data_IF_978541125422
#
_entry.id   IF_978541125422
#
_cell.length_a   1.000
_cell.length_b   1.000
_cell.length_c   1.000
_cell.angle_alpha   90.00
_cell.angle_beta   90.00
_cell.angle_gamma   90.00
#
_symmetry.space_group_name_H-M   'P 1'
#
loop_
_entity.id
_entity.type
_entity.pdbx_description
1 polymer ?
#
# COMPACT_ATOMS: atom_id res chain seq x y z
N UNK A 1 -11.93 4.90 -55.91
CA UNK A 1 -12.03 3.99 -56.99
C UNK A 1 -12.53 4.27 -58.43
N UNK A 2 -11.04 4.26 -59.46
CA UNK A 2 -10.89 4.92 -60.38
C UNK A 2 -12.01 4.45 -61.44
N UNK A 3 -12.51 5.34 -62.16
CA UNK A 3 -13.80 5.29 -63.12
C UNK A 3 -13.09 5.76 -64.02
N UNK A 4 -11.98 4.16 -64.74
CA UNK A 4 -11.96 4.41 -66.45
C UNK A 4 -12.38 4.67 -67.67
N UNK A 5 -12.35 6.17 -68.04
CA UNK A 5 -13.24 6.63 -69.00
C UNK A 5 -12.78 5.80 -70.38
N UNK A 6 -13.26 4.57 -71.59
CA UNK A 6 -12.90 4.44 -72.49
C UNK A 6 -13.16 5.33 -73.22
N UNK A 7 -12.61 5.98 -73.91
CA UNK A 7 -12.76 6.23 -75.41
C UNK A 7 -13.38 5.89 -76.55
N UNK A 8 -14.60 5.66 -76.85
CA UNK A 8 -14.97 4.91 -78.13
C UNK A 8 -14.22 5.77 -79.28
N UNK A 9 -13.30 4.97 -80.33
CA UNK A 9 -12.94 5.52 -81.54
C UNK A 9 -14.24 5.39 -82.29
N UNK A 10 -14.60 6.44 -83.36
CA UNK A 10 -15.16 7.17 -84.10
C UNK A 10 -15.35 6.08 -85.67
N UNK A 11 -16.72 5.82 -85.67
CA UNK A 11 -16.44 4.57 -86.91
C UNK A 11 -16.29 5.53 -88.21
N UNK A 12 -15.06 5.10 -89.03
CA UNK A 12 -14.39 5.62 -90.37
C UNK A 12 -15.99 5.21 -91.02
N UNK A 13 -16.77 6.43 -91.98
CA UNK A 13 -16.90 5.89 -93.34
C UNK A 13 -16.66 5.58 -94.21
N UNK A 14 -16.83 4.42 -95.14
CA UNK A 14 -16.01 3.95 -96.11
C UNK A 14 -17.14 4.34 -97.11
N UNK A 15 -16.45 5.28 -98.15
CA UNK A 15 -16.67 5.63 -99.13
C UNK A 15 -16.60 4.61 -100.34
N UNK A 16 -17.66 4.29 -100.85
CA UNK A 16 -17.19 3.24 -102.32
C UNK A 16 -16.10 4.25 -103.36
N UNK A 17 -15.47 3.23 -103.55
CA UNK A 17 -14.68 3.35 -105.18
C UNK A 17 -15.82 2.92 -106.09
N UNK A 18 -16.21 4.10 -106.71
CA UNK A 18 -16.79 3.33 -108.44
C UNK A 18 -15.29 3.49 -109.01
N UNK A 19 -14.46 2.39 -109.55
CA UNK A 19 -14.03 2.59 -110.63
C UNK A 19 -14.13 2.94 -111.49
N UNK A 20 -13.71 3.06 -112.55
CA UNK A 20 -14.34 4.09 -114.40
C UNK A 20 -13.82 2.38 -114.79
N UNK A 21 -15.00 2.01 -115.76
CA UNK A 21 -14.63 1.30 -116.71
C UNK A 21 -15.10 2.20 -118.06
N UNK A 22 -13.87 2.37 -118.81
CA UNK A 22 -13.76 3.28 -120.09
C UNK A 22 -15.05 2.44 -121.05
N UNK A 23 -15.23 4.08 -121.66
CA UNK A 23 -16.22 3.27 -123.14
C UNK A 23 -14.57 3.48 -124.35
N UNK A 24 -15.18 1.75 -125.06
CA UNK A 24 -15.38 1.61 -126.60
C UNK A 24 -15.34 0.72 -126.82
N UNK A 25 -16.94 0.10 -127.98
CA UNK A 25 -16.66 -0.33 -129.22
C UNK A 25 -18.05 -0.09 -130.10
N UNK A 26 -17.67 1.02 -131.18
CA UNK A 26 -18.83 1.81 -132.11
C UNK A 26 -19.36 0.29 -132.58
N UNK A 27 -20.82 0.28 -132.80
CA UNK A 27 -21.72 0.39 -134.10
C UNK A 27 -21.27 -1.03 -134.81
N UNK A 28 -22.77 -1.82 -134.22
CA UNK A 28 -23.65 -2.57 -135.05
C UNK A 28 -24.36 -2.83 -134.53
N UNK A 29 -25.79 -2.29 -134.46
CA UNK A 29 -27.10 -2.66 -133.70
C UNK A 29 -28.46 -1.69 -133.75
N UNK A 30 -28.50 -0.88 -134.19
CA UNK A 30 -29.42 0.23 -133.71
C UNK A 30 -31.12 -0.40 -133.26
N UNK A 31 -31.18 -1.40 -133.01
CA UNK A 31 -32.16 -2.10 -132.79
C UNK A 31 -32.30 -2.91 -131.17
N UNK A 32 -30.60 -3.00 -131.00
CA UNK A 32 -30.62 -3.67 -129.57
C UNK A 32 -29.92 -2.97 -128.34
N UNK A 33 -29.18 -1.63 -128.79
CA UNK A 33 -29.04 -0.24 -127.54
C UNK A 33 -30.56 -0.10 -126.86
N UNK A 34 -31.64 0.19 -127.33
CA UNK A 34 -33.02 0.40 -126.33
C UNK A 34 -33.08 -0.59 -125.85
N UNK A 35 -32.80 -2.18 -125.69
CA UNK A 35 -32.97 -2.98 -125.09
C UNK A 35 -31.90 -3.09 -123.80
N UNK A 36 -30.68 -2.68 -123.88
CA UNK A 36 -29.88 -2.59 -123.38
C UNK A 36 -29.97 -1.56 -121.96
N UNK A 37 -30.62 -0.24 -122.83
CA UNK A 37 -30.94 0.73 -121.93
C UNK A 37 -32.20 1.03 -121.20
N UNK A 38 -33.05 0.29 -121.16
CA UNK A 38 -34.06 -0.45 -120.53
C UNK A 38 -33.81 -1.33 -119.70
N UNK A 39 -33.14 -2.18 -119.86
CA UNK A 39 -32.60 -3.30 -118.43
C UNK A 39 -31.75 -2.74 -117.47
N UNK A 40 -30.95 -1.59 -117.82
CA UNK A 40 -30.46 -0.69 -116.84
C UNK A 40 -31.00 -0.08 -115.86
N UNK A 41 -32.50 0.64 -116.73
CA UNK A 41 -32.81 1.49 -115.95
C UNK A 41 -34.02 0.76 -115.21
N UNK A 42 -34.15 -0.70 -115.59
CA UNK A 42 -34.58 -1.47 -114.42
C UNK A 42 -34.01 -1.87 -113.20
N UNK A 43 -32.74 -2.27 -113.68
CA UNK A 43 -31.86 -2.43 -112.46
C UNK A 43 -31.64 -1.52 -111.76
N UNK A 44 -31.44 -0.26 -111.95
CA UNK A 44 -31.19 0.88 -111.12
C UNK A 44 -32.83 1.60 -110.18
N UNK A 45 -33.40 0.79 -110.74
CA UNK A 45 -34.67 1.22 -109.75
C UNK A 45 -34.69 -0.08 -108.85
N UNK A 46 -35.06 -1.05 -109.22
CA UNK A 46 -34.88 -1.97 -108.85
C UNK A 46 -33.55 -1.80 -107.36
N UNK A 47 -32.21 -1.49 -107.64
CA UNK A 47 -31.50 -0.95 -107.00
C UNK A 47 -31.99 0.20 -106.28
N UNK A 48 -32.44 1.30 -106.70
CA UNK A 48 -32.72 2.69 -105.88
C UNK A 48 -34.10 2.03 -104.48
N UNK A 49 -34.90 0.88 -104.84
CA UNK A 49 -36.12 0.41 -103.78
C UNK A 49 -35.52 -0.25 -102.85
N UNK A 50 -34.35 -1.08 -103.27
CA UNK A 50 -33.40 -2.17 -102.35
C UNK A 50 -33.01 -1.05 -101.47
N UNK A 51 -32.18 0.05 -101.88
CA UNK A 51 -31.77 1.00 -101.02
C UNK A 51 -32.34 1.51 -100.52
N UNK A 52 -33.53 1.81 -100.70
CA UNK A 52 -34.93 3.03 -100.01
C UNK A 52 -35.21 1.50 -98.41
N UNK A 53 -35.92 0.41 -98.89
CA UNK A 53 -36.05 -0.75 -98.11
C UNK A 53 -34.63 -0.80 -97.00
N UNK A 54 -33.34 -0.74 -97.75
CA UNK A 54 -32.39 -1.08 -96.42
C UNK A 54 -32.35 0.28 -95.68
N UNK A 55 -32.31 1.61 -95.72
CA UNK A 55 -32.73 2.77 -95.30
C UNK A 55 -33.64 2.73 -94.13
N UNK A 56 -34.87 2.06 -94.49
CA UNK A 56 -36.09 2.30 -93.79
C UNK A 56 -35.79 1.21 -92.62
N UNK A 57 -35.27 -0.44 -93.11
CA UNK A 57 -34.48 -1.35 -91.93
C UNK A 57 -33.98 -0.97 -90.80
N UNK A 58 -32.89 0.16 -91.46
CA UNK A 58 -31.48 0.82 -90.52
C UNK A 58 -32.30 1.75 -89.59
N UNK A 59 -33.26 2.38 -90.00
CA UNK A 59 -33.71 3.93 -89.14
C UNK A 59 -35.22 2.95 -88.01
N UNK A 60 -35.70 1.86 -88.19
CA UNK A 60 -36.31 0.83 -87.65
C UNK A 60 -35.17 0.42 -86.28
N UNK A 61 -34.26 -0.38 -86.85
CA UNK A 61 -33.33 -0.82 -85.78
C UNK A 61 -32.61 0.15 -84.94
N UNK A 62 -32.03 1.41 -85.60
CA UNK A 62 -31.56 2.90 -84.91
C UNK A 62 -32.65 3.09 -83.87
N UNK A 63 -33.90 3.11 -83.97
CA UNK A 63 -34.84 3.49 -83.19
C UNK A 63 -35.33 2.52 -82.10
N UNK A 64 -35.35 1.04 -82.18
CA UNK A 64 -35.35 -0.01 -81.65
C UNK A 64 -34.05 0.25 -80.28
N UNK A 65 -32.81 0.22 -80.73
CA UNK A 65 -31.87 0.79 -80.17
C UNK A 65 -31.65 1.70 -79.11
N UNK A 66 -32.17 3.16 -79.71
CA UNK A 66 -32.32 4.32 -78.78
C UNK A 66 -33.47 3.78 -77.79
N UNK A 67 -34.39 3.10 -77.55
CA UNK A 67 -35.15 2.40 -76.78
C UNK A 67 -34.64 2.06 -76.16
N UNK A 68 -33.99 1.05 -76.15
CA UNK A 68 -33.23 -0.35 -75.27
C UNK A 68 -32.64 0.55 -74.86
N UNK A 69 -31.45 1.42 -75.03
CA UNK A 69 -30.67 2.37 -74.37
C UNK A 69 -31.22 3.05 -73.30
N UNK A 70 -32.28 3.49 -73.75
CA UNK A 70 -33.39 4.54 -72.46
C UNK A 70 -33.66 3.40 -71.49
N UNK A 71 -34.37 2.62 -72.07
CA UNK A 71 -34.50 1.20 -70.86
C UNK A 71 -33.57 0.96 -69.82
N UNK A 72 -32.32 0.56 -70.64
CA UNK A 72 -31.33 0.23 -69.92
C UNK A 72 -30.79 1.79 -68.57
N UNK A 73 -30.64 3.03 -69.76
CA UNK A 73 -30.35 3.99 -68.21
C UNK A 73 -31.44 3.81 -67.50
N UNK A 74 -32.40 4.04 -67.48
CA UNK A 74 -33.59 4.11 -66.76
C UNK A 74 -33.47 2.79 -65.97
N UNK A 75 -33.42 1.89 -65.71
CA UNK A 75 -33.08 0.34 -65.30
C UNK A 75 -32.04 0.90 -64.33
N UNK A 76 -30.68 0.86 -64.84
CA UNK A 76 -29.63 1.47 -64.10
C UNK A 76 -29.73 2.31 -63.30
N UNK A 77 -30.29 3.89 -63.84
CA UNK A 77 -30.84 4.26 -62.47
C UNK A 77 -31.44 3.98 -61.34
N UNK A 78 -32.14 3.74 -61.54
CA UNK A 78 -33.29 2.79 -60.55
C UNK A 78 -32.31 1.83 -59.35
N UNK A 79 -31.56 1.23 -60.22
CA UNK A 79 -30.99 0.49 -59.64
C UNK A 79 -29.80 1.14 -58.40
N UNK A 80 -29.24 2.25 -59.19
CA UNK A 80 -28.55 3.14 -58.12
C UNK A 80 -28.59 4.15 -57.12
N UNK A 81 -30.25 4.65 -57.75
CA UNK A 81 -31.19 4.88 -56.37
C UNK A 81 -31.22 4.42 -55.25
N UNK A 82 -32.09 3.02 -55.69
CA UNK A 82 -31.82 2.31 -54.49
C UNK A 82 -30.73 1.95 -53.16
N UNK A 83 -29.43 1.41 -53.97
CA UNK A 83 -28.44 1.50 -53.47
C UNK A 83 -27.97 2.63 -53.07
N UNK A 84 -28.39 3.82 -53.44
CA UNK A 84 -27.49 5.30 -52.98
C UNK A 84 -28.32 5.28 -51.68
N UNK A 85 -30.24 5.16 -51.60
CA UNK A 85 -30.80 5.13 -50.76
C UNK A 85 -30.43 4.40 -49.52
N UNK A 86 -30.32 3.21 -49.87
CA UNK A 86 -29.69 1.83 -48.95
C UNK A 86 -28.45 2.26 -48.64
N UNK A 87 -27.53 3.13 -49.00
CA UNK A 87 -26.20 3.42 -48.33
C UNK A 87 -26.22 4.42 -47.52
N UNK A 88 -27.35 5.34 -47.28
CA UNK A 88 -27.59 6.64 -46.91
C UNK A 88 -28.31 6.10 -45.49
N UNK A 89 -29.15 5.36 -45.69
CA UNK A 89 -30.07 4.72 -44.35
C UNK A 89 -28.84 4.01 -43.47
N UNK A 90 -27.72 3.70 -44.19
CA UNK A 90 -26.75 2.75 -43.60
C UNK A 90 -25.75 3.88 -42.65
N UNK A 91 -25.09 4.49 -43.22
CA UNK A 91 -24.18 5.78 -42.98
C UNK A 91 -25.38 6.47 -41.30
N UNK A 92 -26.62 6.79 -41.63
CA UNK A 92 -27.68 7.52 -40.45
C UNK A 92 -27.53 6.81 -39.49
N UNK A 93 -27.74 5.44 -39.63
CA UNK A 93 -27.12 4.13 -38.45
C UNK A 93 -26.71 4.18 -37.79
N UNK A 94 -25.50 4.43 -38.04
CA UNK A 94 -24.01 4.23 -38.01
C UNK A 94 -23.56 5.43 -37.03
N UNK A 95 -24.01 6.43 -37.96
CA UNK A 95 -23.84 8.01 -37.25
C UNK A 95 -24.40 7.61 -36.12
N UNK A 96 -26.05 7.56 -35.66
CA UNK A 96 -26.66 7.46 -34.31
C UNK A 96 -25.90 6.63 -33.80
N UNK A 97 -25.55 5.48 -34.10
CA UNK A 97 -24.38 4.70 -32.81
C UNK A 97 -23.17 5.08 -32.73
N UNK A 98 -22.56 5.72 -33.17
CA UNK A 98 -21.70 6.22 -32.53
C UNK A 98 -21.46 7.44 -32.12
N UNK A 99 -22.41 7.90 -32.25
CA UNK A 99 -23.19 9.39 -31.13
C UNK A 99 -23.63 8.36 -30.09
N UNK A 100 -24.25 7.58 -29.88
CA UNK A 100 -25.17 7.07 -28.91
C UNK A 100 -23.74 6.50 -27.82
N UNK A 101 -22.37 5.61 -28.44
CA UNK A 101 -21.29 5.05 -28.12
C UNK A 101 -20.57 6.25 -27.31
N UNK A 102 -20.45 7.69 -27.81
CA UNK A 102 -19.74 8.44 -27.37
C UNK A 102 -20.07 8.86 -26.13
N UNK A 103 -21.85 9.42 -25.99
CA UNK A 103 -22.49 10.06 -24.95
C UNK A 103 -22.58 8.81 -24.16
N UNK A 104 -22.87 7.47 -23.97
CA UNK A 104 -23.19 6.45 -23.32
C UNK A 104 -21.97 5.60 -22.49
N UNK A 105 -20.52 6.27 -22.80
CA UNK A 105 -19.39 5.47 -22.88
C UNK A 105 -18.29 6.80 -22.73
N UNK A 106 -17.79 7.73 -23.40
CA UNK A 106 -16.53 8.26 -23.52
C UNK A 106 -16.93 9.52 -22.31
N UNK A 107 -18.27 10.16 -22.24
CA UNK A 107 -18.58 11.22 -21.33
C UNK A 107 -18.36 10.54 -20.34
N UNK A 108 -19.42 9.69 -19.72
CA UNK A 108 -18.67 9.37 -18.27
C UNK A 108 -17.38 8.83 -18.12
N UNK A 109 -16.39 8.46 -18.82
CA UNK A 109 -15.24 8.39 -18.37
C UNK A 109 -15.20 9.62 -18.22
N UNK A 110 -14.73 10.59 -18.78
CA UNK A 110 -14.40 11.92 -18.93
C UNK A 110 -14.38 12.33 -18.18
N UNK A 111 -15.52 12.22 -17.15
CA UNK A 111 -16.35 12.80 -15.58
C UNK A 111 -15.53 12.05 -14.81
N UNK A 112 -15.60 10.93 -14.98
CA UNK A 112 -14.83 10.15 -13.41
C UNK A 112 -13.35 10.14 -13.81
N UNK A 113 -12.68 10.41 -14.72
CA UNK A 113 -11.23 10.69 -15.15
C UNK A 113 -11.23 12.30 -14.55
N UNK A 114 -12.18 13.26 -14.30
CA UNK A 114 -11.69 14.11 -13.55
C UNK A 114 -12.24 14.48 -12.13
N UNK A 115 -12.89 13.47 -11.64
CA UNK A 115 -13.48 13.31 -10.42
C UNK A 115 -11.55 12.69 -9.63
N UNK A 116 -11.49 11.55 -10.30
CA UNK A 116 -10.33 11.13 -9.95
C UNK A 116 -8.69 11.96 -10.04
N UNK A 117 -8.75 13.14 -11.01
CA UNK A 117 -7.79 13.96 -10.71
C UNK A 117 -8.22 15.05 -9.75
N UNK A 118 -9.39 15.20 -9.10
CA UNK A 118 -9.57 16.24 -8.48
C UNK A 118 -9.06 15.06 -6.89
N UNK A 119 -9.45 13.87 -6.60
CA UNK A 119 -9.47 13.13 -5.66
C UNK A 119 -7.08 13.26 -5.17
N UNK A 120 -6.98 13.06 -6.56
CA UNK A 120 -5.06 12.75 -6.27
C UNK A 120 -5.12 14.52 -6.09
N UNK A 121 -5.46 15.54 -6.32
CA UNK A 121 -5.09 16.88 -5.87
C UNK A 121 -5.44 16.89 -4.40
N UNK A 122 -6.62 16.35 -3.65
CA UNK A 122 -7.07 16.24 -2.40
C UNK A 122 -5.74 15.52 -1.53
N UNK A 123 -5.35 14.26 -2.32
CA UNK A 123 -4.00 13.31 -1.68
C UNK A 123 -2.72 14.26 -1.42
N UNK A 124 -2.38 14.78 -2.73
CA UNK A 124 -1.15 15.66 -3.04
C UNK A 124 -1.01 16.52 -1.41
N UNK A 125 -2.46 17.38 -1.86
CA UNK A 125 -2.62 18.54 -0.31
C UNK A 125 -2.73 17.83 1.20
N UNK A 126 -2.91 16.80 0.89
CA UNK A 126 -2.54 16.03 2.46
C UNK A 126 -1.52 15.58 2.97
N UNK A 127 -0.68 15.12 1.60
CA UNK A 127 0.71 14.71 1.84
C UNK A 127 1.38 15.64 2.32
N UNK A 128 1.41 16.81 1.35
CA UNK A 128 1.73 17.96 1.81
C UNK A 128 1.70 18.72 3.36
N UNK A 129 0.95 18.58 3.90
CA UNK A 129 0.04 18.74 5.20
C UNK A 129 1.14 17.95 5.83
N UNK A 130 1.21 16.61 5.90
CA UNK A 130 1.62 15.86 6.63
C UNK A 130 3.49 15.78 6.49
N UNK A 131 3.89 15.68 5.64
CA UNK A 131 5.24 16.46 5.40
C UNK A 131 5.65 17.81 6.19
N UNK A 132 4.54 18.57 6.30
CA UNK A 132 5.58 20.07 6.96
C UNK A 132 5.09 19.59 8.75
N UNK A 133 4.16 18.68 9.18
CA UNK A 133 4.04 17.94 10.79
C UNK A 133 5.09 16.84 11.06
N UNK A 134 5.64 16.50 9.97
CA UNK A 134 6.83 15.53 10.38
C UNK A 134 7.98 16.44 10.50
N UNK A 135 8.15 17.59 9.28
CA UNK A 135 9.10 18.50 9.42
C UNK A 135 9.35 18.98 10.80
N UNK A 136 8.18 19.65 11.56
CA UNK A 136 8.04 20.55 12.62
C UNK A 136 8.25 19.31 13.77
N UNK A 137 7.99 18.20 13.66
CA UNK A 137 8.06 17.16 14.81
C UNK A 137 9.20 16.39 14.74
N UNK A 138 10.28 16.58 13.63
CA UNK A 138 11.66 16.00 13.64
C UNK A 138 12.22 17.33 13.95
N UNK A 139 11.71 18.97 13.80
CA UNK A 139 12.65 19.92 15.03
C UNK A 139 12.39 19.75 16.72
N UNK A 140 11.48 19.34 16.98
CA UNK A 140 11.18 19.16 18.38
C UNK A 140 11.68 17.96 19.40
N UNK A 141 11.90 17.02 18.16
CA UNK A 141 12.34 16.18 19.18
C UNK A 141 13.85 16.23 18.96
N UNK A 142 14.56 16.63 17.75
CA UNK A 142 15.91 17.46 17.81
C UNK A 142 16.40 18.57 19.12
N UNK A 143 15.88 19.43 19.40
CA UNK A 143 15.26 20.32 20.67
C UNK A 143 15.16 19.56 21.90
N UNK A 144 14.41 18.81 21.81
CA UNK A 144 14.27 17.82 23.32
C UNK A 144 15.75 17.04 23.61
N UNK A 145 16.15 16.33 22.54
CA UNK A 145 17.74 15.67 22.57
C UNK A 145 18.42 16.42 23.37
N UNK A 146 18.89 17.85 22.96
CA UNK A 146 19.73 18.80 23.46
C UNK A 146 19.42 19.61 24.75
N UNK A 147 18.13 19.76 24.45
CA UNK A 147 17.78 19.72 26.42
C UNK A 147 18.20 18.40 27.07
N UNK A 148 18.21 17.38 27.24
CA UNK A 148 18.54 16.28 27.16
C UNK A 148 19.86 15.98 27.47
N UNK A 149 20.73 16.10 26.98
CA UNK A 149 22.12 16.18 27.06
C UNK A 149 22.41 17.36 27.66
N UNK A 150 21.83 18.67 27.97
CA UNK A 150 22.22 19.92 28.74
C UNK A 150 21.50 19.18 30.33
N UNK A 151 20.67 18.37 30.74
CA UNK A 151 20.56 18.27 32.26
C UNK A 151 21.57 16.86 32.20
N UNK A 152 21.66 15.95 31.30
CA UNK A 152 22.46 14.83 31.85
C UNK A 152 23.92 15.42 31.88
N UNK A 153 24.64 16.65 31.11
CA UNK A 153 25.66 17.47 32.15
C UNK A 153 25.76 18.01 33.17
N UNK A 154 24.33 18.70 33.32
CA UNK A 154 23.79 19.54 34.79
C UNK A 154 24.25 18.23 36.07
N UNK A 155 23.22 17.34 35.67
CA UNK A 155 22.93 16.24 36.32
C UNK A 155 24.44 15.15 36.79
N UNK A 156 25.49 15.02 35.87
CA UNK A 156 26.95 14.94 36.10
C UNK A 156 27.46 15.74 36.85
N UNK A 157 27.57 17.13 36.79
CA UNK A 157 28.14 18.06 37.66
C UNK A 157 27.68 18.17 39.28
N UNK A 158 26.53 17.81 39.54
CA UNK A 158 25.64 17.56 40.65
C UNK A 158 26.31 16.79 41.25
N UNK A 159 26.28 15.01 40.74
CA UNK A 159 26.66 14.63 41.01
C UNK A 159 28.15 14.32 41.97
N UNK A 160 29.23 14.85 40.77
CA UNK A 160 30.61 15.24 41.02
C UNK A 160 30.95 16.20 42.67
N UNK A 161 29.70 17.39 42.88
CA UNK A 161 29.45 18.23 44.07
C UNK A 161 29.40 17.03 45.30
N UNK A 162 28.35 16.17 45.01
CA UNK A 162 27.77 15.62 46.25
C UNK A 162 28.96 14.32 46.63
N UNK A 163 29.07 13.79 44.95
CA UNK A 163 30.92 13.03 45.90
C UNK A 163 31.68 14.21 46.40
N UNK A 164 32.23 15.11 46.49
CA UNK A 164 33.12 15.75 46.46
C UNK A 164 33.26 16.26 47.94
N UNK A 165 31.99 16.32 48.45
CA UNK A 165 30.95 16.63 50.05
C UNK A 165 30.71 15.41 50.63
N UNK A 166 30.55 14.46 50.38
CA UNK A 166 30.40 13.36 51.38
C UNK A 166 31.67 12.57 51.18
N UNK A 167 32.60 12.75 50.27
CA UNK A 167 34.25 12.70 50.64
C UNK A 167 34.68 13.19 51.68
N UNK A 168 34.47 14.62 51.57
CA UNK A 168 35.18 15.81 52.85
C UNK A 168 34.34 15.01 54.24
N UNK A 169 33.04 15.25 54.05
CA UNK A 169 32.27 14.75 55.35
C UNK A 169 32.72 13.71 55.97
N UNK A 170 32.77 12.11 55.22
CA UNK A 170 33.33 10.80 55.73
C UNK A 170 35.08 11.38 56.23
N UNK A 171 35.65 11.73 56.00
CA UNK A 171 36.78 12.43 56.56
C UNK A 171 36.68 12.91 57.55
N UNK A 172 35.95 14.16 57.82
CA UNK A 172 35.84 15.06 58.76
C UNK A 172 35.07 14.10 60.12
N UNK A 173 34.36 13.13 59.42
CA UNK A 173 33.49 11.90 60.83
C UNK A 173 34.44 11.38 60.95
N UNK A 174 34.85 10.43 60.06
CA UNK A 174 36.23 9.42 60.75
C UNK A 174 37.09 10.50 61.42
N UNK A 175 37.87 11.34 61.08
CA UNK A 175 38.47 12.81 62.38
C UNK A 175 37.66 12.38 63.87
N UNK A 176 36.37 12.73 63.43
CA UNK A 176 35.56 13.18 64.57
C UNK A 176 35.40 11.63 65.36
N UNK A 177 35.15 10.46 64.82
CA UNK A 177 35.01 9.27 65.28
C UNK A 177 36.53 8.91 66.03
N UNK A 178 37.51 8.62 65.41
CA UNK A 178 38.56 8.60 66.04
C UNK A 178 38.83 9.53 67.26
N UNK A 179 38.48 10.94 67.65
CA UNK A 179 38.70 11.34 68.55
C UNK A 179 37.23 11.03 69.36
N UNK A 180 36.41 10.52 69.57
CA UNK A 180 35.22 10.56 70.10
C UNK A 180 36.09 8.81 70.98
N UNK A 181 36.35 7.89 69.94
CA UNK A 181 37.43 6.89 70.14
C UNK A 181 38.38 7.17 71.31
N UNK A 182 39.10 7.99 71.15
CA UNK A 182 40.15 8.38 71.78
C UNK A 182 39.68 8.70 73.31
N UNK A 183 38.72 9.60 73.19
CA UNK A 183 38.27 10.14 74.87
C UNK A 183 37.61 9.04 75.02
N UNK A 184 36.62 8.10 74.71
CA UNK A 184 35.91 6.89 75.32
C UNK A 184 36.79 6.04 75.49
N UNK A 185 38.09 5.46 75.05
CA UNK A 185 38.85 4.83 75.56
C UNK A 185 39.78 5.81 76.34
N UNK A 186 39.75 6.81 76.81
CA UNK A 186 40.37 7.58 77.77
C UNK A 186 40.01 7.11 79.00
N UNK A 187 38.48 7.42 79.37
CA UNK A 187 37.39 7.13 80.05
C UNK A 187 36.69 5.56 80.16
N UNK A 188 37.09 4.75 79.10
CA UNK A 188 37.43 3.74 79.55
C UNK A 188 38.55 2.95 80.29
N UNK A 189 39.51 3.36 79.88
CA UNK A 189 40.48 3.09 80.99
C UNK A 189 40.33 3.13 82.67
N UNK A 190 39.17 4.23 83.16
CA UNK A 190 38.17 4.85 84.39
C UNK A 190 37.41 3.89 84.94
N UNK A 191 36.76 3.11 84.26
CA UNK A 191 35.50 2.29 84.37
C UNK A 191 35.45 0.95 84.04
N UNK A 192 36.12 -0.28 84.54
CA UNK A 192 35.42 -1.10 85.00
C UNK A 192 35.75 -2.65 83.61
N UNK A 193 36.33 -3.68 84.50
CA UNK A 193 36.25 -5.04 84.73
C UNK A 193 34.72 -5.66 83.57
N UNK A 194 34.90 -6.81 83.00
CA UNK A 194 33.80 -7.35 82.27
C UNK A 194 33.31 -7.97 82.85
N UNK A 195 31.83 -7.82 82.80
CA UNK A 195 30.75 -8.73 83.51
C UNK A 195 29.49 -9.01 82.65
N UNK A 196 29.72 -9.58 81.32
CA UNK A 196 28.28 -9.97 80.48
C UNK A 196 28.21 -11.60 80.64
N UNK A 197 27.29 -11.96 81.24
CA UNK A 197 27.37 -13.73 80.61
C UNK A 197 27.60 -13.92 79.13
N UNK A 198 27.73 -14.97 79.20
CA UNK A 198 28.44 -15.38 78.18
C UNK A 198 27.47 -15.92 77.06
N UNK A 199 26.46 -16.62 77.65
CA UNK A 199 25.76 -17.86 77.08
C UNK A 199 24.02 -17.43 76.45
N UNK A 200 23.94 -16.31 76.17
CA UNK A 200 22.98 -15.60 75.03
C UNK A 200 23.16 -15.18 74.06
N UNK A 201 22.57 -16.03 73.42
CA UNK A 201 22.19 -15.77 71.37
C UNK A 201 21.82 -14.47 71.44
N UNK A 202 23.30 -13.70 70.59
CA UNK A 202 22.73 -12.43 69.90
C UNK A 202 22.21 -12.42 68.85
N UNK A 203 20.81 -11.69 68.75
CA UNK A 203 20.11 -12.00 67.42
C UNK A 203 20.05 -10.62 67.33
N UNK A 204 20.81 -10.41 65.54
CA UNK A 204 21.05 -9.08 65.09
C UNK A 204 19.74 -9.07 64.11
N UNK A 205 19.28 -8.01 64.04
CA UNK A 205 18.75 -7.54 62.61
C UNK A 205 19.02 -6.82 61.43
N UNK A 206 19.11 -7.91 60.34
CA UNK A 206 20.39 -7.42 59.51
C UNK A 206 19.37 -6.63 58.44
N UNK A 207 18.62 -6.94 57.77
CA UNK A 207 17.24 -6.28 56.89
C UNK A 207 15.67 -6.48 57.49
N UNK A 208 15.23 -5.56 57.22
CA UNK A 208 13.77 -5.18 57.02
C UNK A 208 12.73 -4.82 55.75
N UNK A 209 12.08 -5.43 55.84
CA UNK A 209 11.05 -4.69 54.78
C UNK A 209 9.68 -5.04 55.08
N UNK A 210 8.76 -4.02 55.33
CA UNK A 210 7.18 -3.88 55.50
C UNK A 210 6.73 -4.28 56.72
N UNK A 211 8.01 -4.18 57.90
CA UNK A 211 7.62 -5.00 59.21
C UNK A 211 7.47 -4.11 60.28
N UNK A 212 6.30 -3.77 60.90
CA UNK A 212 6.62 -3.19 62.30
C UNK A 212 7.48 -2.69 63.69
N UNK A 213 7.94 -1.81 63.92
CA UNK A 213 9.66 -1.94 64.98
C UNK A 213 8.80 -3.20 66.08
N UNK A 214 7.43 -3.14 66.67
CA UNK A 214 6.73 -3.94 67.10
C UNK A 214 7.17 -5.53 66.95
N UNK A 215 6.32 -5.68 65.33
CA UNK A 215 6.66 -7.19 64.57
C UNK A 215 8.51 -7.64 65.00
N UNK A 216 9.58 -6.55 64.43
CA UNK A 216 10.61 -6.75 64.50
C UNK A 216 11.06 -7.11 65.85
N UNK A 217 10.95 -6.50 66.93
CA UNK A 217 11.40 -6.66 68.45
C UNK A 217 10.89 -8.33 68.50
N UNK A 218 9.69 -8.47 67.98
CA UNK A 218 8.63 -9.91 68.23
C UNK A 218 9.66 -11.06 67.76
N UNK A 219 10.16 -10.64 66.56
CA UNK A 219 10.61 -11.77 65.45
C UNK A 219 12.08 -12.15 66.34
N UNK A 220 12.84 -11.05 66.71
CA UNK A 220 14.21 -11.17 67.84
C UNK A 220 14.22 -12.15 68.77
N UNK A 221 13.05 -11.60 69.46
CA UNK A 221 12.91 -12.11 70.78
C UNK A 221 12.07 -13.15 70.64
N UNK A 222 11.71 -13.92 69.85
CA UNK A 222 11.12 -15.35 69.70
C UNK A 222 12.04 -16.43 68.73
N UNK A 223 12.98 -15.89 68.33
CA UNK A 223 14.34 -16.78 67.24
C UNK A 223 14.85 -17.07 68.57
N UNK A 224 14.71 -15.47 69.84
CA UNK A 224 16.11 -16.10 71.03
C UNK A 224 15.55 -17.23 71.66
N UNK A 225 14.09 -16.92 72.12
CA UNK A 225 13.82 -18.27 72.83
C UNK A 225 14.18 -19.43 72.50
N UNK A 226 13.40 -19.72 70.93
CA UNK A 226 13.68 -20.84 70.40
C UNK A 226 15.12 -21.73 70.40
N UNK A 227 15.87 -20.65 70.15
CA UNK A 227 17.39 -20.63 70.15
C UNK A 227 17.74 -21.19 71.44
N UNK A 228 17.34 -20.28 72.93
CA UNK A 228 17.23 -21.09 74.13
C UNK A 228 16.75 -22.43 74.50
N UNK A 229 15.55 -22.54 73.88
CA UNK A 229 14.75 -23.79 74.14
C UNK A 229 15.39 -25.04 73.18
N UNK A 230 15.93 -24.72 72.24
CA UNK A 230 16.11 -25.96 71.74
C UNK A 230 17.63 -25.91 71.33
N UNK A 231 18.80 -25.29 71.58
CA UNK A 231 20.03 -24.92 72.06
C UNK A 231 20.61 -25.97 70.87
N UNK A 232 22.06 -26.45 71.03
CA UNK A 232 22.66 -26.81 69.89
C UNK A 232 22.81 -28.12 68.97
N UNK A 233 21.76 -28.66 69.91
CA UNK A 233 21.49 -30.26 69.42
C UNK A 233 20.54 -30.21 68.29
N UNK A 234 19.75 -29.26 68.31
CA UNK A 234 18.45 -29.22 67.24
C UNK A 234 19.05 -29.33 66.03
N UNK A 235 18.59 -29.50 65.10
CA UNK A 235 18.41 -29.13 63.40
C UNK A 235 17.68 -27.69 63.27
N UNK A 236 18.50 -27.34 61.86
CA UNK A 236 18.12 -26.30 62.09
C UNK A 236 16.89 -26.05 61.33
N UNK A 237 16.40 -26.98 60.92
CA UNK A 237 14.68 -27.53 60.69
C UNK A 237 14.06 -27.06 61.52
N UNK A 238 13.88 -28.56 62.93
CA UNK A 238 13.51 -27.84 64.27
C UNK A 238 13.36 -26.69 64.60
N UNK A 239 14.35 -25.82 64.45
CA UNK A 239 14.72 -24.02 64.68
C UNK A 239 13.72 -23.04 64.13
N UNK A 240 13.62 -23.90 62.51
CA UNK A 240 13.04 -22.56 61.67
C UNK A 240 11.26 -23.54 62.07
N UNK A 241 10.98 -24.06 62.37
CA UNK A 241 9.39 -24.49 62.36
C UNK A 241 8.86 -24.02 63.67
N UNK A 242 9.73 -23.98 64.79
CA UNK A 242 9.42 -23.32 66.56
C UNK A 242 9.70 -22.68 66.29
N UNK A 243 10.36 -21.38 65.76
CA UNK A 243 10.28 -20.07 65.43
C UNK A 243 8.78 -19.37 64.41
N UNK A 244 8.58 -20.18 62.86
CA UNK A 244 7.57 -20.11 62.60
C UNK A 244 6.26 -20.44 63.36
N UNK A 245 6.19 -21.47 63.86
CA UNK A 245 5.19 -21.39 64.61
C UNK A 245 4.60 -20.19 65.56
N UNK A 246 5.85 -20.25 66.66
CA UNK A 246 5.44 -19.16 67.38
C UNK A 246 4.77 -18.06 67.09
N UNK A 247 6.07 -17.93 66.21
CA UNK A 247 5.57 -16.10 65.08
C UNK A 247 4.42 -16.07 64.29
N UNK A 248 3.67 -17.37 63.76
CA UNK A 248 2.12 -16.96 63.07
C UNK A 248 1.22 -17.68 64.30
N UNK A 249 1.28 -18.00 65.60
CA UNK A 249 0.03 -18.08 66.58
C UNK A 249 0.15 -16.40 66.97
N UNK A 250 1.33 -15.38 66.74
CA UNK A 250 0.60 -13.90 67.39
C UNK A 250 0.22 -12.91 66.05
N UNK A 251 0.45 -13.81 64.91
CA UNK A 251 0.42 -12.72 63.53
C UNK A 251 -0.10 -13.62 62.58
N UNK A 252 -1.64 -14.06 62.60
CA UNK A 252 -2.53 -14.93 61.90
C UNK A 252 -2.42 -14.42 60.23
N UNK A 253 -2.78 -13.13 60.17
CA UNK A 253 -3.31 -12.34 59.22
C UNK A 253 -2.48 -13.08 57.73
N UNK A 254 -1.27 -13.62 58.17
CA UNK A 254 0.14 -14.15 56.77
C UNK A 254 0.25 -15.39 57.02
N UNK A 255 0.64 -16.30 55.89
CA UNK A 255 0.94 -17.32 56.27
C UNK A 255 2.87 -17.16 56.24
N UNK A 256 3.07 -17.74 57.49
CA UNK A 256 4.87 -17.26 57.66
C UNK A 256 5.50 -18.24 57.06
N UNK A 257 6.76 -18.00 56.65
CA UNK A 257 7.85 -18.90 56.44
C UNK A 257 9.15 -18.36 56.90
N UNK A 258 10.26 -19.19 57.49
CA UNK A 258 11.25 -19.73 57.68
C UNK A 258 12.59 -20.38 56.91
N UNK A 259 13.36 -19.28 56.36
CA UNK A 259 14.45 -20.00 56.04
C UNK A 259 15.95 -20.04 56.77
N UNK A 260 16.93 -20.45 56.77
CA UNK A 260 18.15 -20.43 57.03
C UNK A 260 18.57 -20.42 55.87
N UNK A 261 19.75 -19.27 55.20
CA UNK A 261 20.40 -19.29 54.05
C UNK A 261 21.72 -18.27 54.04
N UNK A 262 22.55 -18.16 53.08
CA UNK A 262 24.14 -17.41 53.52
C UNK A 262 23.28 -16.52 52.30
N UNK A 263 23.00 -16.35 50.99
CA UNK A 263 23.15 -14.99 50.20
C UNK A 263 21.84 -15.52 49.59
N UNK A 264 20.34 -14.65 49.60
CA UNK A 264 19.15 -14.66 49.01
C UNK A 264 18.50 -13.53 48.88
N UNK A 265 17.68 -12.93 47.87
CA UNK A 265 17.18 -11.71 47.39
C UNK A 265 15.79 -12.04 47.69
N UNK A 266 14.85 -12.04 48.40
CA UNK A 266 13.40 -12.47 48.32
C UNK A 266 12.30 -11.12 47.84
N UNK A 267 11.81 -11.03 47.21
CA UNK A 267 10.57 -10.18 47.16
C UNK A 267 9.53 -10.71 47.97
N UNK A 268 9.41 -10.30 49.34
CA UNK A 268 7.76 -10.42 49.82
C UNK A 268 7.10 -9.39 50.41
N UNK A 269 6.14 -9.46 50.76
CA UNK A 269 5.31 -8.58 51.22
C UNK A 269 5.33 -7.75 52.55
N UNK A 270 6.09 -8.91 53.54
CA UNK A 270 6.94 -8.72 54.67
C UNK A 270 8.08 -9.08 54.70
N UNK A 271 9.10 -8.88 55.28
CA UNK A 271 10.46 -9.72 55.67
C UNK A 271 11.21 -9.26 56.30
N UNK A 272 11.94 -9.91 57.39
CA UNK A 272 12.74 -10.04 58.55
C UNK A 272 14.10 -11.05 58.10
N UNK A 273 15.15 -10.47 57.90
CA UNK A 273 16.61 -10.77 58.28
C UNK A 273 17.30 -10.68 59.31
N UNK A 274 16.82 -11.45 60.17
CA UNK A 274 17.99 -12.02 61.27
C UNK A 274 18.84 -12.72 61.26
N UNK A 275 20.16 -12.27 62.20
CA UNK A 275 21.69 -13.11 62.31
C UNK A 275 21.85 -12.98 63.65
N UNK A 276 22.00 -14.27 64.09
CA UNK A 276 23.17 -15.11 64.90
C UNK A 276 24.35 -16.29 64.74
N UNK A 277 25.48 -15.19 64.81
CA UNK A 277 26.54 -15.53 64.98
C UNK A 277 26.54 -15.77 63.38
N UNK A 278 27.14 -17.21 62.45
CA UNK A 278 27.53 -17.19 61.39
C UNK A 278 26.27 -17.44 60.48
N UNK A 279 24.59 -17.86 61.35
CA UNK A 279 23.64 -18.19 60.44
C UNK A 279 22.76 -16.79 60.18
N UNK A 280 22.35 -16.90 58.99
CA UNK A 280 21.04 -15.72 58.60
C UNK A 280 19.36 -16.70 58.52
N UNK A 281 18.58 -15.87 59.25
CA UNK A 281 17.28 -16.48 59.03
C UNK A 281 16.14 -15.48 58.76
N UNK A 282 15.41 -15.81 57.35
CA UNK A 282 15.05 -15.20 56.82
C UNK A 282 13.09 -15.62 56.95
N UNK A 283 12.47 -14.57 57.92
CA UNK A 283 11.69 -14.78 58.09
C UNK A 283 10.58 -13.53 57.03
N UNK A 284 9.70 -14.17 56.33
CA UNK A 284 8.66 -13.38 55.79
C UNK A 284 7.44 -14.37 55.16
N UNK A 285 6.57 -13.21 55.14
CA UNK A 285 4.76 -13.65 54.78
C UNK A 285 4.87 -13.66 53.19
N UNK A 286 3.39 -14.59 53.21
CA UNK A 286 2.72 -14.52 51.93
C UNK A 286 1.62 -14.90 51.97
N UNK A 287 0.49 -14.21 51.39
CA UNK A 287 -0.79 -13.63 51.42
C UNK A 287 -1.55 -14.82 51.45
N UNK A 288 -2.79 -15.32 52.52
CA UNK A 288 -3.00 -16.12 52.37
C UNK A 288 -4.22 -16.39 51.29
N UNK A 289 -4.17 -16.97 49.92
CA UNK A 289 -5.12 -17.13 49.12
C UNK A 289 -6.92 -17.27 49.56
#
# INVERSE_FOLDING_TARGET
MLLRTGKLKPYRKLKPKMDNLSENEENKGKENESTEVLDLAIILKAIKNAETNTNQKLDEVNNKIEESNKLLRNEMLGIIDTNTSNQNKKIKDLECRTQNYVYSRVVPLENKIADCDKSIGEIHSDVSVLGRTVGLIESDVKEMAREMQNLEVKCSKVKLIICKETSSFNMVFKYFLCVLFAITACNAMQFNYPGSNVNQPRVLINKVANMSPSQQADAADFLKEVLIEKGNTHSQSEICEGFRERYAQKYQDNIWHVVVFKAYSVMSVKSIELKVDNDAYLLFATKKH
#
